data_IF_474099039247
#
_entry.id   IF_474099039247
#
_cell.length_a   1.000
_cell.length_b   1.000
_cell.length_c   1.000
_cell.angle_alpha   90.00
_cell.angle_beta   90.00
_cell.angle_gamma   90.00
#
_symmetry.space_group_name_H-M   'P 1'
#
loop_
_entity.id
_entity.type
_entity.pdbx_description
1 polymer ?
#
# COMPACT_ATOMS: atom_id res chain seq x y z
N UNK A 1 24.68 -25.51 -14.06
CA UNK A 1 24.09 -25.75 -14.95
C UNK A 1 24.70 -25.64 -16.45
N UNK A 2 25.45 -27.06 -16.97
CA UNK A 2 26.08 -27.25 -18.32
C UNK A 2 24.80 -27.60 -19.55
N UNK A 3 24.54 -26.70 -20.44
CA UNK A 3 24.08 -27.20 -21.45
C UNK A 3 24.44 -27.40 -22.62
N UNK A 4 24.00 -28.74 -22.92
CA UNK A 4 24.80 -29.51 -23.77
C UNK A 4 24.30 -28.95 -24.84
N UNK A 5 24.59 -28.65 -26.27
CA UNK A 5 24.25 -28.09 -27.14
C UNK A 5 24.59 -29.13 -27.93
N UNK A 6 24.01 -29.66 -29.28
CA UNK A 6 24.59 -30.52 -30.62
C UNK A 6 24.02 -29.49 -31.62
N UNK A 7 24.83 -28.64 -32.50
CA UNK A 7 24.30 -28.28 -33.96
C UNK A 7 24.18 -29.43 -34.58
N UNK A 8 22.86 -29.18 -34.92
CA UNK A 8 22.38 -30.61 -36.63
C UNK A 8 23.53 -30.59 -37.37
N UNK A 9 24.16 -31.85 -37.52
CA UNK A 9 24.81 -32.28 -38.53
C UNK A 9 26.37 -32.44 -37.80
N UNK A 10 26.59 -32.24 -36.39
CA UNK A 10 27.77 -32.05 -36.06
C UNK A 10 28.02 -33.19 -34.89
N UNK A 11 28.33 -34.32 -34.89
CA UNK A 11 28.57 -35.47 -33.82
C UNK A 11 29.55 -35.08 -32.68
N UNK A 12 30.20 -33.67 -32.52
CA UNK A 12 30.91 -33.45 -31.49
C UNK A 12 29.51 -32.33 -30.66
N UNK A 13 29.71 -33.02 -29.35
CA UNK A 13 29.39 -32.38 -28.09
C UNK A 13 30.05 -31.31 -27.80
N UNK A 14 29.47 -29.97 -27.50
CA UNK A 14 29.80 -28.86 -26.96
C UNK A 14 29.10 -28.46 -25.74
N UNK A 15 30.08 -28.10 -24.99
CA UNK A 15 29.76 -27.86 -23.40
C UNK A 15 29.55 -26.11 -23.52
N UNK A 16 28.81 -25.56 -23.79
CA UNK A 16 28.14 -24.21 -23.87
C UNK A 16 28.18 -23.58 -22.55
N UNK A 17 28.70 -22.66 -21.93
CA UNK A 17 28.09 -22.57 -20.84
C UNK A 17 28.22 -20.94 -20.87
N UNK A 18 27.34 -20.08 -19.71
CA UNK A 18 27.27 -18.58 -20.03
C UNK A 18 28.72 -18.09 -19.38
N UNK A 19 29.77 -18.46 -18.79
CA UNK A 19 31.00 -18.40 -18.64
C UNK A 19 31.12 -17.78 -16.71
N UNK A 20 29.91 -17.37 -16.63
CA UNK A 20 29.41 -17.27 -15.29
C UNK A 20 27.78 -17.82 -14.73
N UNK A 21 27.43 -17.39 -12.99
CA UNK A 21 26.23 -18.03 -13.00
C UNK A 21 24.80 -17.40 -13.00
N UNK A 22 23.97 -17.53 -14.37
CA UNK A 22 23.13 -16.87 -14.90
C UNK A 22 22.01 -16.48 -13.91
N UNK A 23 22.20 -15.36 -12.36
CA UNK A 23 21.45 -15.25 -12.08
C UNK A 23 21.44 -13.93 -11.59
N UNK A 24 20.41 -13.21 -11.43
CA UNK A 24 20.55 -12.02 -11.72
C UNK A 24 19.73 -11.77 -10.64
N UNK A 25 20.27 -11.01 -9.43
CA UNK A 25 19.55 -10.53 -8.19
C UNK A 25 18.77 -8.90 -8.35
N UNK A 26 17.63 -9.02 -8.03
CA UNK A 26 16.84 -7.60 -8.03
C UNK A 26 16.61 -7.07 -6.68
N UNK A 27 17.39 -6.39 -6.01
CA UNK A 27 17.52 -5.89 -4.90
C UNK A 27 16.56 -4.60 -4.48
N UNK A 28 15.34 -4.95 -3.21
CA UNK A 28 14.74 -3.83 -3.36
C UNK A 28 14.89 -2.28 -3.14
N UNK A 29 16.47 -2.62 -2.04
CA UNK A 29 17.29 -1.05 -1.55
C UNK A 29 18.34 -1.50 -1.42
N UNK A 30 19.63 -0.78 -1.05
CA UNK A 30 21.27 -0.75 -0.87
C UNK A 30 21.01 -1.79 0.38
N UNK A 31 20.00 -1.84 1.34
CA UNK A 31 20.80 -2.55 2.98
C UNK A 31 20.05 -3.61 2.68
N UNK A 32 18.99 -4.48 1.64
CA UNK A 32 18.38 -5.48 0.76
C UNK A 32 17.46 -5.91 1.84
N UNK A 33 17.24 -5.04 2.59
CA UNK A 33 16.17 -5.26 3.71
C UNK A 33 14.85 -5.24 2.93
N UNK A 34 13.38 -6.71 3.40
CA UNK A 34 12.21 -6.48 3.10
C UNK A 34 11.57 -4.70 3.31
N UNK A 35 10.61 -4.18 2.60
CA UNK A 35 9.91 -3.30 2.61
C UNK A 35 9.11 -3.34 4.38
N UNK A 36 9.02 -4.42 4.40
CA UNK A 36 7.64 -4.95 5.98
C UNK A 36 8.93 -4.82 7.15
N UNK A 37 10.00 -4.75 7.04
CA UNK A 37 10.88 -4.97 7.98
C UNK A 37 10.86 -3.18 8.76
N UNK A 38 10.77 -2.40 8.14
CA UNK A 38 10.53 -0.78 8.94
C UNK A 38 9.07 -0.87 9.74
N UNK A 39 8.04 -1.67 9.37
CA UNK A 39 6.69 -1.72 9.85
C UNK A 39 5.96 -2.38 10.43
N UNK A 40 7.14 -3.40 10.34
CA UNK A 40 6.64 -4.79 11.04
C UNK A 40 6.47 -4.88 12.78
N UNK A 41 6.78 -3.88 13.24
CA UNK A 41 7.05 -3.92 14.88
C UNK A 41 4.93 -2.61 14.89
N UNK A 42 4.91 -1.95 13.95
CA UNK A 42 3.95 -1.44 14.07
C UNK A 42 2.31 -2.44 13.86
N UNK A 43 2.27 -3.32 12.76
CA UNK A 43 1.43 -4.50 12.35
C UNK A 43 1.76 -5.10 13.57
N UNK A 44 2.37 -6.05 14.34
CA UNK A 44 2.36 -6.72 15.21
C UNK A 44 1.83 -5.74 16.26
N UNK A 45 1.81 -4.42 16.23
CA UNK A 45 1.06 -3.80 17.77
C UNK A 45 -0.28 -3.61 17.23
N UNK A 46 -0.83 -3.77 16.15
CA UNK A 46 -1.81 -3.16 15.25
C UNK A 46 -2.44 -4.75 15.61
N UNK A 47 -2.33 -5.54 15.04
CA UNK A 47 -2.89 -6.87 15.22
C UNK A 47 -3.06 -7.31 16.63
N UNK A 48 -2.31 -7.35 17.68
CA UNK A 48 -2.13 -7.19 19.36
C UNK A 48 -3.25 -6.45 19.33
N UNK A 49 -3.45 -5.21 19.57
CA UNK A 49 -4.45 -3.91 19.91
C UNK A 49 -5.89 -4.18 19.04
N UNK A 50 -6.47 -5.23 18.02
CA UNK A 50 -7.18 -5.30 17.13
C UNK A 50 -7.67 -6.81 17.82
N UNK A 51 -6.96 -7.94 18.52
CA UNK A 51 -7.24 -9.20 18.80
C UNK A 51 -7.87 -9.08 19.99
N UNK A 52 -6.98 -7.80 21.32
CA UNK A 52 -7.50 -7.85 22.31
C UNK A 52 -8.27 -6.02 22.48
N UNK A 53 -8.76 -5.88 21.69
CA UNK A 53 -9.95 -4.81 21.76
C UNK A 53 -11.48 -6.11 21.72
N UNK A 54 -11.14 -7.01 20.50
CA UNK A 54 -12.02 -8.02 20.39
C UNK A 54 -12.40 -8.87 21.46
N UNK A 55 -11.23 -9.79 22.01
CA UNK A 55 -11.45 -10.22 23.47
C UNK A 55 -12.13 -9.66 24.32
N UNK A 56 -11.97 -8.08 24.63
CA UNK A 56 -12.41 -7.74 25.76
C UNK A 56 -13.99 -7.31 25.00
N UNK A 57 -14.72 -6.78 24.37
CA UNK A 57 -15.80 -7.19 23.91
C UNK A 57 -16.17 -8.32 24.37
N UNK A 58 -15.64 -9.78 23.72
CA UNK A 58 -16.28 -10.72 24.34
C UNK A 58 -16.90 -10.75 25.77
N UNK A 59 -15.70 -9.82 26.94
CA UNK A 59 -15.50 -10.29 28.19
C UNK A 59 -16.52 -9.44 28.21
N UNK A 60 -16.39 -8.28 27.86
CA UNK A 60 -17.42 -7.52 28.47
C UNK A 60 -19.02 -7.84 28.22
N UNK A 61 -19.30 -8.35 27.81
CA UNK A 61 -21.08 -8.82 27.84
C UNK A 61 -20.84 -10.36 28.61
N UNK A 62 -19.79 -10.87 29.44
CA UNK A 62 -19.92 -11.14 30.33
C UNK A 62 -19.94 -10.96 31.67
N UNK A 63 -20.92 -10.98 32.63
CA UNK A 63 -21.23 -9.94 33.66
C UNK A 63 -20.78 -10.78 34.77
N UNK A 64 -19.77 -9.99 35.71
CA UNK A 64 -19.36 -10.49 37.11
C UNK A 64 -20.04 -10.31 37.93
N UNK A 65 -20.44 -11.40 38.51
CA UNK A 65 -21.54 -11.54 39.86
C UNK A 65 -20.56 -11.35 40.84
N UNK A 66 -20.45 -10.68 41.74
CA UNK A 66 -20.02 -10.13 43.45
C UNK A 66 -20.66 -10.92 44.34
N UNK A 67 -20.40 -11.82 44.43
CA UNK A 67 -21.54 -12.64 45.92
C UNK A 67 -21.16 -12.36 47.10
N UNK A 68 -21.70 -11.38 47.87
CA UNK A 68 -20.84 -11.28 49.38
C UNK A 68 -21.92 -12.26 50.45
N UNK A 69 -21.59 -12.64 51.45
CA UNK A 69 -22.41 -13.28 52.30
C UNK A 69 -23.17 -14.76 52.29
N UNK A 70 -22.79 -15.15 51.20
CA UNK A 70 -22.76 -16.53 50.90
C UNK A 70 -22.41 -17.81 51.47
N UNK A 71 -23.47 -18.03 52.29
CA UNK A 71 -22.99 -19.13 53.42
C UNK A 71 -23.82 -20.78 52.80
N UNK A 72 -23.81 -20.64 51.85
CA UNK A 72 -24.76 -22.00 50.76
C UNK A 72 -23.20 -22.55 50.45
N UNK A 73 -23.28 -24.14 50.43
CA UNK A 73 -22.49 -25.43 50.22
C UNK A 73 -22.19 -25.34 49.09
N UNK A 74 -22.72 -24.94 47.69
CA UNK A 74 -22.85 -25.40 46.70
C UNK A 74 -22.54 -23.78 45.53
N UNK A 75 -21.73 -23.06 45.25
CA UNK A 75 -21.35 -22.21 44.37
C UNK A 75 -21.48 -22.01 42.86
N UNK A 76 -21.18 -23.18 42.55
CA UNK A 76 -21.60 -23.95 41.48
C UNK A 76 -22.99 -23.53 40.74
N UNK A 77 -24.12 -24.51 41.76
CA UNK A 77 -25.39 -24.57 41.45
C UNK A 77 -25.90 -22.82 42.00
N UNK A 78 -25.64 -21.86 42.58
CA UNK A 78 -25.90 -20.49 42.88
C UNK A 78 -25.69 -19.89 41.40
N UNK A 79 -24.45 -20.27 40.95
CA UNK A 79 -23.52 -19.38 39.21
C UNK A 79 -24.90 -20.06 37.94
N UNK A 80 -25.31 -21.28 38.07
CA UNK A 80 -26.11 -22.03 37.22
C UNK A 80 -27.50 -21.43 37.29
N UNK A 81 -28.11 -21.16 38.36
CA UNK A 81 -29.31 -20.82 38.72
C UNK A 81 -29.50 -19.09 38.51
N UNK A 82 -28.22 -18.00 38.65
CA UNK A 82 -27.90 -16.75 38.08
C UNK A 82 -27.98 -16.62 36.52
N UNK A 83 -27.10 -17.66 35.88
CA UNK A 83 -27.21 -17.60 34.46
C UNK A 83 -28.80 -18.09 33.71
N UNK A 84 -28.79 -19.13 34.31
CA UNK A 84 -30.37 -19.71 33.97
C UNK A 84 -31.79 -18.87 33.94
N UNK A 85 -32.14 -18.84 35.23
CA UNK A 85 -32.71 -17.90 35.95
C UNK A 85 -33.34 -16.64 35.99
N UNK A 86 -31.98 -15.61 36.26
CA UNK A 86 -31.52 -14.54 36.45
C UNK A 86 -32.11 -14.03 37.15
N UNK A 87 -32.76 -14.44 38.59
CA UNK A 87 -32.68 -14.26 39.49
C UNK A 87 -32.24 -15.49 41.04
N UNK A 88 -31.96 -14.02 42.19
CA UNK A 88 -31.39 -15.07 43.32
C UNK A 88 -32.35 -14.13 44.56
N UNK A 89 -32.65 -15.64 45.33
CA UNK A 89 -33.20 -15.40 46.70
C UNK A 89 -31.56 -15.10 47.36
N UNK A 90 -32.26 -14.08 48.02
CA UNK A 90 -31.33 -14.02 48.89
C UNK A 90 -31.87 -13.89 50.44
N UNK A 91 -30.91 -14.70 51.12
CA UNK A 91 -31.76 -15.03 52.52
C UNK A 91 -31.38 -13.72 53.41
N UNK A 92 -32.32 -13.70 54.35
CA UNK A 92 -32.81 -12.47 55.53
C UNK A 92 -31.68 -12.17 56.15
N UNK A 93 -30.57 -12.46 56.11
CA UNK A 93 -29.22 -12.88 56.57
C UNK A 93 -27.98 -11.30 55.86
N UNK A 94 -28.24 -10.69 55.09
CA UNK A 94 -27.21 -9.43 55.08
C UNK A 94 -26.23 -9.88 53.71
N UNK A 95 -27.10 -10.90 53.09
CA UNK A 95 -26.15 -11.55 51.16
C UNK A 95 -26.10 -10.02 50.28
N UNK A 96 -25.67 -10.05 49.69
CA UNK A 96 -25.67 -9.06 48.23
C UNK A 96 -24.63 -9.74 47.53
N UNK A 97 -25.61 -9.16 45.97
CA UNK A 97 -25.08 -9.96 44.84
C UNK A 97 -24.75 -8.45 44.22
N UNK A 98 -23.32 -7.92 43.79
CA UNK A 98 -23.60 -6.81 42.99
C UNK A 98 -22.96 -7.19 41.73
N UNK A 99 -23.48 -6.91 40.47
CA UNK A 99 -23.39 -6.82 38.91
C UNK A 99 -21.91 -5.93 39.34
N UNK A 100 -21.42 -5.88 38.56
CA UNK A 100 -20.26 -5.49 37.85
C UNK A 100 -19.79 -5.74 36.52
N UNK A 101 -19.78 -4.72 35.53
CA UNK A 101 -19.64 -5.14 34.46
C UNK A 101 -18.39 -4.33 34.30
N UNK A 102 -17.02 -4.97 32.75
CA UNK A 102 -15.73 -4.45 33.15
C UNK A 102 -15.83 -3.13 31.81
N UNK A 103 -15.60 -2.09 32.07
CA UNK A 103 -15.36 -0.86 31.62
C UNK A 103 -14.28 -1.03 30.39
N UNK A 104 -14.42 -1.21 29.12
CA UNK A 104 -13.45 -0.98 28.04
C UNK A 104 -12.93 0.16 27.96
N UNK A 105 -11.93 0.58 27.61
CA UNK A 105 -11.44 1.84 27.34
C UNK A 105 -11.35 1.90 25.96
N UNK A 106 -12.84 1.42 25.02
CA UNK A 106 -13.11 1.63 23.62
C UNK A 106 -12.61 2.80 22.81
N UNK A 107 -12.59 4.44 23.38
CA UNK A 107 -12.32 5.08 22.60
C UNK A 107 -10.77 5.05 22.51
N UNK A 108 -10.13 5.30 23.86
CA UNK A 108 -8.75 4.99 23.23
C UNK A 108 -8.28 3.86 22.87
N UNK A 109 -8.82 2.67 22.63
CA UNK A 109 -8.35 1.49 21.75
C UNK A 109 -8.50 1.73 19.76
N UNK A 110 -9.50 2.56 19.65
CA UNK A 110 -9.88 2.73 18.64
C UNK A 110 -8.72 4.04 17.92
N UNK A 111 -9.08 5.10 19.14
CA UNK A 111 -7.52 5.90 18.17
C UNK A 111 -6.58 5.59 18.24
N UNK A 112 -5.94 4.81 19.39
CA UNK A 112 -4.64 3.72 18.62
C UNK A 112 -4.81 3.07 17.61
N UNK A 113 -5.66 2.54 17.31
CA UNK A 113 -5.99 1.70 15.79
C UNK A 113 -5.80 2.52 14.80
N UNK A 114 -6.50 3.67 15.30
CA UNK A 114 -6.86 4.33 13.60
C UNK A 114 -5.37 5.41 13.46
N UNK A 115 -4.39 5.54 14.50
CA UNK A 115 -3.15 5.97 14.84
C UNK A 115 -2.39 5.13 14.45
N UNK A 116 -1.97 3.64 14.66
CA UNK A 116 -1.17 2.60 13.97
C UNK A 116 -1.61 2.86 12.93
N UNK A 117 -2.76 2.37 12.27
CA UNK A 117 -3.12 2.53 10.57
C UNK A 117 -2.33 3.29 10.18
N UNK A 118 -2.67 4.55 10.61
CA UNK A 118 -2.23 5.71 9.52
C UNK A 118 -0.26 5.44 9.51
N UNK A 119 -0.31 5.42 10.84
CA UNK A 119 1.35 5.08 10.98
C UNK A 119 1.81 4.05 9.94
N UNK A 120 1.54 3.05 9.74
CA UNK A 120 1.51 1.49 9.15
C UNK A 120 1.80 2.52 7.30
N UNK A 121 0.92 2.83 6.52
CA UNK A 121 0.71 3.82 5.35
C UNK A 121 1.68 4.55 5.42
N UNK A 122 2.21 5.50 6.33
CA UNK A 122 3.13 6.59 6.36
C UNK A 122 4.79 5.70 6.47
N UNK A 123 4.61 5.45 7.33
CA UNK A 123 6.04 4.59 7.43
C UNK A 123 6.45 3.39 6.20
N UNK A 124 5.63 2.50 5.65
CA UNK A 124 5.44 1.82 4.96
C UNK A 124 5.44 2.35 3.09
N UNK A 125 5.13 3.71 3.27
CA UNK A 125 5.34 4.59 2.09
C UNK A 125 4.26 4.28 1.17
N UNK A 126 2.84 3.68 1.78
CA UNK A 126 1.71 3.15 1.17
C UNK A 126 0.60 4.31 0.84
N UNK A 127 -0.30 3.71 0.25
CA UNK A 127 -1.56 4.83 -0.15
C UNK A 127 -2.47 4.04 0.31
N UNK A 128 -3.42 4.84 1.42
CA UNK A 128 -4.27 4.87 1.82
C UNK A 128 -5.87 4.75 0.93
N UNK A 129 -6.00 4.16 -0.17
CA UNK A 129 -7.71 4.14 -0.69
C UNK A 129 -8.82 4.81 0.16
N UNK A 130 -9.09 4.15 1.23
CA UNK A 130 -10.34 4.89 2.33
C UNK A 130 -9.77 6.24 2.63
N UNK A 131 -9.21 6.98 2.31
CA UNK A 131 -8.68 8.24 2.31
C UNK A 131 -9.13 9.18 1.35
N UNK A 132 -9.17 8.37 0.14
CA UNK A 132 -9.94 9.06 -1.17
C UNK A 132 -11.49 9.32 -1.41
N UNK A 133 -11.91 9.01 -0.45
CA UNK A 133 -14.03 8.51 -0.10
C UNK A 133 -14.21 9.80 -0.24
N UNK A 134 -15.34 10.36 -1.05
CA UNK A 134 -15.72 11.01 -0.66
C UNK A 134 -15.73 12.64 -1.80
N UNK A 135 -15.62 12.04 -3.14
CA UNK A 135 -16.43 13.01 -4.63
C UNK A 135 -15.55 14.27 -4.77
N UNK A 136 -15.24 15.23 -4.03
CA UNK A 136 -14.71 16.20 -3.63
C UNK A 136 -12.75 16.29 -3.75
N UNK A 137 -12.35 15.07 -3.97
CA UNK A 137 -10.66 15.51 -3.51
C UNK A 137 -10.34 15.85 -5.00
N UNK A 138 -9.25 17.09 -4.57
CA UNK A 138 -8.47 17.87 -6.33
C UNK A 138 -7.55 16.92 -6.43
N UNK A 139 -7.05 16.64 -8.05
CA UNK A 139 -6.08 16.18 -8.29
C UNK A 139 -4.55 16.32 -7.49
N UNK A 140 -4.20 17.63 -7.42
CA UNK A 140 -3.35 17.80 -6.56
C UNK A 140 -3.29 17.46 -4.85
N UNK A 141 -4.15 17.44 -4.40
CA UNK A 141 -4.63 16.32 -3.44
C UNK A 141 -4.12 15.00 -3.61
N UNK A 142 -4.47 14.06 -4.25
CA UNK A 142 -4.50 12.89 -5.03
C UNK A 142 -2.85 12.92 -5.27
N UNK A 143 -2.50 13.88 -5.48
CA UNK A 143 -1.22 13.42 -6.46
C UNK A 143 0.33 14.15 -4.94
N UNK A 144 -0.79 14.71 -4.09
CA UNK A 144 0.18 14.89 -2.83
C UNK A 144 0.03 13.31 -1.97
N UNK A 145 -0.85 13.20 -2.06
CA UNK A 145 -1.38 11.44 -1.13
C UNK A 145 -0.35 10.58 -2.17
N UNK A 146 -0.09 10.40 -3.06
CA UNK A 146 0.55 9.57 -3.60
C UNK A 146 2.42 9.76 -3.57
N UNK A 147 2.74 10.78 -2.73
CA UNK A 147 3.69 11.13 -3.05
C UNK A 147 5.01 10.38 -2.53
N UNK A 148 4.53 9.83 -1.67
CA UNK A 148 5.44 8.93 -0.76
C UNK A 148 5.84 6.92 -1.53
N UNK A 149 4.73 7.12 -1.84
CA UNK A 149 4.37 5.89 -2.95
C UNK A 149 5.44 6.19 -4.31
N UNK A 150 5.06 7.43 -4.70
CA UNK A 150 5.77 7.87 -5.91
C UNK A 150 7.14 7.58 -5.70
N UNK A 151 8.05 8.23 -4.06
CA UNK A 151 9.31 8.36 -4.16
C UNK A 151 9.74 6.63 -3.79
N UNK A 152 8.85 5.37 -3.56
CA UNK A 152 9.01 4.38 -3.77
C UNK A 152 9.00 3.31 -4.89
N UNK A 153 8.10 3.82 -5.63
CA UNK A 153 8.24 3.55 -7.38
C UNK A 153 9.22 3.70 -7.80
N UNK A 154 10.18 5.05 -7.62
CA UNK A 154 11.29 5.94 -8.08
C UNK A 154 12.10 5.06 -7.63
N UNK A 155 12.63 4.81 -6.44
CA UNK A 155 13.52 3.87 -6.16
C UNK A 155 13.69 2.58 -6.71
N UNK A 156 12.82 1.64 -6.46
CA UNK A 156 12.31 0.76 -7.27
C UNK A 156 12.96 0.59 -8.77
N UNK A 157 12.30 1.60 -9.46
CA UNK A 157 12.34 1.81 -10.73
C UNK A 157 14.20 2.08 -11.29
N UNK A 158 14.52 2.73 -10.64
CA UNK A 158 16.11 2.39 -10.67
C UNK A 158 17.22 1.34 -10.49
N UNK A 159 16.26 0.24 -9.81
CA UNK A 159 16.88 -0.56 -9.19
C UNK A 159 16.54 -1.76 -10.94
N UNK A 160 15.09 -1.72 -10.72
CA UNK A 160 15.12 -2.72 -12.05
C UNK A 160 15.77 -1.88 -13.19
N UNK A 161 15.64 -0.87 -13.50
CA UNK A 161 16.46 -0.41 -14.83
C UNK A 161 17.80 -1.01 -14.50
N UNK A 162 18.68 -0.74 -13.44
CA UNK A 162 19.73 -1.50 -13.19
C UNK A 162 19.53 -3.20 -13.70
N UNK A 163 18.84 -3.96 -12.78
CA UNK A 163 18.60 -5.12 -13.20
C UNK A 163 18.41 -5.63 -14.52
N UNK A 164 17.64 -5.17 -15.07
CA UNK A 164 17.02 -5.33 -16.80
C UNK A 164 18.58 -4.86 -17.99
N UNK A 165 19.21 -3.76 -17.61
CA UNK A 165 20.70 -3.47 -18.01
C UNK A 165 21.61 -4.57 -17.94
N UNK A 166 21.73 -5.36 -16.39
CA UNK A 166 22.39 -6.37 -17.07
C UNK A 166 21.84 -7.91 -17.57
N UNK A 167 20.60 -7.83 -17.24
CA UNK A 167 20.02 -9.59 -18.25
C UNK A 167 20.34 -9.04 -19.93
N UNK A 168 19.55 -7.81 -20.31
CA UNK A 168 19.89 -7.05 -21.80
C UNK A 168 21.19 -7.56 -21.84
N UNK A 169 22.03 -7.15 -21.55
CA UNK A 169 23.70 -7.23 -21.98
C UNK A 169 23.97 -8.94 -22.69
N UNK A 170 23.28 -9.42 -21.95
CA UNK A 170 23.64 -11.26 -22.32
C UNK A 170 22.87 -11.08 -23.43
N UNK A 171 21.43 -10.90 -23.36
CA UNK A 171 20.48 -11.01 -24.81
C UNK A 171 21.01 -10.72 -25.63
N UNK A 172 21.41 -9.57 -25.52
CA UNK A 172 21.82 -8.51 -26.76
C UNK A 172 23.22 -8.88 -27.49
N UNK A 173 24.27 -9.73 -26.45
CA UNK A 173 25.17 -10.40 -27.16
C UNK A 173 24.90 -11.65 -27.80
N UNK A 174 24.09 -12.66 -27.33
CA UNK A 174 23.51 -13.55 -28.22
C UNK A 174 22.81 -13.56 -29.37
N UNK A 175 21.95 -11.85 -29.39
CA UNK A 175 21.33 -11.75 -30.38
C UNK A 175 22.40 -11.03 -31.70
N UNK A 176 23.36 -10.39 -30.69
CA UNK A 176 24.35 -9.96 -32.24
C UNK A 176 25.14 -11.02 -32.90
N UNK A 177 25.23 -12.26 -31.79
CA UNK A 177 26.09 -13.21 -32.16
C UNK A 177 25.31 -14.02 -33.20
N UNK A 178 23.94 -14.39 -32.94
CA UNK A 178 22.86 -15.69 -34.18
C UNK A 178 22.68 -14.79 -35.38
N UNK A 179 22.76 -13.67 -35.32
CA UNK A 179 22.06 -12.07 -35.87
C UNK A 179 22.58 -11.77 -36.81
N UNK A 180 24.52 -11.52 -36.55
CA UNK A 180 25.06 -10.57 -36.65
C UNK A 180 24.97 -9.30 -37.31
N UNK A 181 23.97 -8.99 -35.98
CA UNK A 181 23.62 -7.59 -35.69
C UNK A 181 25.23 -6.58 -34.77
N UNK A 182 24.86 -5.75 -34.39
CA UNK A 182 25.64 -4.68 -33.32
C UNK A 182 24.43 -3.95 -32.61
N UNK A 183 23.60 -4.67 -31.73
CA UNK A 183 22.80 -4.18 -30.90
C UNK A 183 23.43 -3.57 -29.89
N UNK A 184 23.44 -2.09 -29.22
CA UNK A 184 24.17 -1.21 -28.54
C UNK A 184 23.28 -1.26 -26.69
N UNK A 185 23.28 -1.30 -25.65
CA UNK A 185 22.78 -1.16 -24.79
C UNK A 185 22.06 0.72 -24.59
N UNK A 186 22.83 1.04 -25.45
CA UNK A 186 22.54 2.51 -25.68
C UNK A 186 21.25 2.67 -26.68
N UNK A 187 20.98 2.04 -27.33
CA UNK A 187 20.07 1.60 -28.39
C UNK A 187 18.51 1.34 -27.50
N UNK A 188 18.82 0.30 -26.53
CA UNK A 188 17.73 0.11 -25.47
C UNK A 188 17.02 1.25 -24.41
N UNK A 189 15.89 1.81 -24.73
CA UNK A 189 15.34 2.69 -23.53
C UNK A 189 14.28 1.68 -22.43
N UNK A 190 13.80 2.56 -21.40
CA UNK A 190 13.52 1.54 -20.69
C UNK A 190 11.98 2.40 -20.65
N UNK A 191 10.65 2.53 -20.53
CA UNK A 191 9.55 3.55 -20.34
C UNK A 191 8.54 2.91 -19.23
N UNK A 192 8.47 3.22 -18.21
CA UNK A 192 7.59 3.07 -17.14
C UNK A 192 6.46 3.70 -16.94
N UNK A 193 5.72 3.29 -17.23
CA UNK A 193 4.23 4.09 -17.19
C UNK A 193 3.68 3.54 -15.89
N UNK A 194 2.91 4.59 -15.30
CA UNK A 194 2.96 4.61 -14.12
C UNK A 194 0.69 5.23 -14.31
N UNK A 195 -0.34 4.72 -13.74
CA UNK A 195 -1.65 5.09 -13.64
C UNK A 195 -1.83 5.74 -12.27
N UNK A 196 -2.30 6.81 -12.04
CA UNK A 196 -2.24 7.74 -11.26
C UNK A 196 -3.63 7.66 -11.10
N UNK A 197 -4.85 7.55 -10.03
CA UNK A 197 -5.85 7.95 -9.60
C UNK A 197 -6.38 8.97 -10.23
N UNK A 198 -7.07 9.63 -10.86
CA UNK A 198 -7.14 10.92 -11.10
C UNK A 198 -8.87 10.87 -11.24
N UNK A 199 -9.22 12.40 -10.48
CA UNK A 199 -10.80 12.65 -10.17
C UNK A 199 -11.43 12.87 -11.57
N UNK A 200 -11.93 12.59 -12.45
CA UNK A 200 -12.94 12.86 -13.70
C UNK A 200 -13.29 14.32 -13.71
N UNK A 201 -14.11 15.02 -13.00
CA UNK A 201 -14.58 16.02 -12.23
C UNK A 201 -13.57 17.11 -12.44
N UNK A 202 -12.51 17.00 -12.00
CA UNK A 202 -11.28 18.17 -11.92
C UNK A 202 -10.61 18.20 -13.00
N UNK A 203 -10.37 16.55 -13.65
CA UNK A 203 -9.76 16.85 -15.03
C UNK A 203 -10.60 17.27 -16.13
N UNK A 204 -12.17 17.22 -16.02
CA UNK A 204 -12.91 18.33 -16.93
C UNK A 204 -12.77 19.76 -16.71
N UNK A 205 -13.15 20.46 -15.38
CA UNK A 205 -12.55 21.57 -15.14
C UNK A 205 -11.68 22.18 -15.26
N UNK A 206 -10.29 21.18 -15.45
CA UNK A 206 -8.93 21.60 -15.71
C UNK A 206 -9.04 21.59 -17.19
N UNK A 207 -9.50 21.11 -18.53
CA UNK A 207 -10.09 21.02 -20.00
C UNK A 207 -10.36 22.18 -19.75
N UNK A 208 -11.82 22.11 -19.10
CA UNK A 208 -12.54 23.83 -19.51
C UNK A 208 -11.71 25.00 -19.37
N UNK A 209 -10.95 25.34 -18.11
CA UNK A 209 -10.43 26.37 -17.64
C UNK A 209 -9.07 26.62 -18.81
N UNK A 210 -8.51 25.23 -19.40
CA UNK A 210 -7.55 25.74 -20.61
C UNK A 210 -8.08 26.16 -21.77
N UNK A 211 -9.05 25.45 -22.23
CA UNK A 211 -9.26 25.66 -23.41
C UNK A 211 -10.00 27.39 -23.18
N UNK A 212 -10.63 27.90 -22.30
CA UNK A 212 -11.01 28.86 -22.06
C UNK A 212 -9.68 30.10 -22.07
N UNK A 213 -8.68 29.71 -21.17
CA UNK A 213 -7.60 30.81 -21.26
C UNK A 213 -6.87 30.84 -23.20
N UNK A 214 -6.77 29.37 -23.65
CA UNK A 214 -6.83 29.58 -25.53
C UNK A 214 -7.27 30.33 -26.24
N UNK A 215 -9.14 30.06 -25.59
CA UNK A 215 -9.97 31.28 -26.35
C UNK A 215 -9.84 33.00 -26.13
N UNK A 216 -9.15 32.62 -24.91
CA UNK A 216 -8.71 34.10 -24.50
C UNK A 216 -7.30 35.01 -24.84
N UNK A 217 -6.60 34.16 -25.52
CA UNK A 217 -5.30 34.70 -25.72
C UNK A 217 -5.09 34.53 -27.23
N UNK A 218 -6.27 33.63 -27.90
CA UNK A 218 -6.94 33.83 -29.54
C UNK A 218 -7.81 35.06 -29.56
N UNK A 219 -8.37 35.76 -28.61
CA UNK A 219 -9.37 36.82 -28.86
C UNK A 219 -8.50 38.49 -28.31
N UNK A 220 -7.17 37.87 -27.75
CA UNK A 220 -5.96 38.56 -27.75
C UNK A 220 -5.40 39.15 -28.79
N UNK A 221 -5.05 38.08 -29.14
CA UNK A 221 -3.98 37.90 -30.35
C UNK A 221 -5.17 38.79 -31.61
N UNK A 222 -6.14 38.63 -32.03
CA UNK A 222 -7.64 38.90 -32.89
C UNK A 222 -7.44 40.40 -32.64
N UNK A 223 -7.90 40.62 -31.18
CA UNK A 223 -7.41 42.36 -30.72
C UNK A 223 -6.28 42.80 -31.51
N UNK A 224 -5.33 42.72 -31.55
CA UNK A 224 -3.74 43.22 -31.54
C UNK A 224 -3.70 43.32 -32.95
N UNK A 225 -4.50 42.19 -33.97
CA UNK A 225 -4.12 41.75 -35.07
C UNK A 225 -3.83 42.91 -36.30
N UNK A 226 -4.83 44.08 -35.62
CA UNK A 226 -5.04 45.57 -36.66
C UNK A 226 -3.31 46.98 -36.01
N UNK A 227 -2.51 45.27 -35.18
CA UNK A 227 -1.37 46.68 -34.95
C UNK A 227 -0.29 45.70 -35.30
N UNK A 228 -0.62 44.22 -35.35
CA UNK A 228 0.52 43.85 -35.47
C UNK A 228 1.12 43.01 -36.96
N UNK A 229 1.34 42.78 -37.42
CA UNK A 229 2.11 41.98 -38.12
C UNK A 229 1.75 40.51 -38.75
N UNK A 230 1.41 40.07 -39.61
CA UNK A 230 1.28 38.50 -40.09
C UNK A 230 2.04 37.59 -39.51
N UNK A 231 3.54 37.89 -39.24
CA UNK A 231 4.75 37.34 -39.11
C UNK A 231 4.78 37.42 -37.38
N UNK A 232 4.54 38.35 -36.83
CA UNK A 232 4.56 38.36 -35.48
C UNK A 232 3.62 37.48 -34.76
N UNK A 233 2.20 37.52 -35.57
CA UNK A 233 0.89 37.00 -34.94
C UNK A 233 0.89 35.13 -35.43
N UNK A 234 2.14 35.08 -36.14
CA UNK A 234 1.75 33.30 -36.26
C UNK A 234 3.00 32.78 -35.44
N UNK A 235 3.79 33.53 -35.01
CA UNK A 235 5.03 33.29 -33.94
C UNK A 235 4.34 33.13 -32.47
N UNK A 236 3.61 33.17 -32.22
CA UNK A 236 2.84 33.19 -30.64
C UNK A 236 1.46 32.41 -30.86
#
# INVERSE_FOLDING_TARGET
PHTIWRKPGDESTYFDGFGFIPFFRLDNGQKQFSGLKTIKGLIDDYDLMSCGLSNNIQDANEVLYVVKGFEGDNLDELMTNIRAKKHIGIPDSGGDVEIRTIDIPYQARQTKLELDEKNIYRFGMGFNAAQVGDGNVTNVVIKSRYALLDLKCNKLEIRLKQFMRKLLKIVLAEINESGGTDYQMQDVYFDFQREVMANALDNAQIALTDAQKQQAQVNTLMTLADVLDDETLLEN
#
